data_IF_652155474387
#
_entry.id   IF_652155474387
#
_cell.length_a   1.000
_cell.length_b   1.000
_cell.length_c   1.000
_cell.angle_alpha   90.00
_cell.angle_beta   90.00
_cell.angle_gamma   90.00
#
_symmetry.space_group_name_H-M   'P 1'
#
loop_
_entity.id
_entity.type
_entity.pdbx_description
1 polymer ?
#
# COMPACT_ATOMS: atom_id res chain seq x y z
N UNK A 1 -6.39 -5.88 -32.89
CA UNK A 1 -6.37 -5.51 -31.51
C UNK A 1 -7.43 -4.35 -31.02
N UNK A 2 -8.38 -4.35 -30.10
CA UNK A 2 -9.02 -2.87 -30.00
C UNK A 2 -8.11 -2.07 -29.23
N UNK A 3 -7.96 -0.93 -29.77
CA UNK A 3 -7.17 0.21 -28.64
C UNK A 3 -7.96 0.65 -28.20
N UNK A 4 -8.04 0.13 -27.08
CA UNK A 4 -8.38 0.77 -25.34
C UNK A 4 -9.21 2.12 -25.28
N UNK A 5 -9.60 2.80 -24.65
CA UNK A 5 -10.39 3.83 -24.97
C UNK A 5 -9.79 4.75 -23.82
N UNK A 6 -9.10 6.14 -24.32
CA UNK A 6 -8.21 7.11 -23.08
C UNK A 6 -8.63 6.82 -21.59
N UNK A 7 -9.72 6.70 -21.50
CA UNK A 7 -10.05 6.58 -20.31
C UNK A 7 -10.03 5.09 -19.36
N UNK A 8 -9.44 4.48 -20.04
CA UNK A 8 -8.97 2.82 -19.75
C UNK A 8 -7.93 2.79 -19.82
N UNK A 9 -6.71 3.69 -20.18
CA UNK A 9 -5.47 3.74 -19.82
C UNK A 9 -4.75 5.12 -18.95
N UNK A 10 -5.66 6.11 -18.72
CA UNK A 10 -5.59 6.83 -17.19
C UNK A 10 -5.80 6.13 -16.19
N UNK A 11 -4.84 5.95 -15.57
CA UNK A 11 -4.91 5.63 -13.87
C UNK A 11 -5.69 6.90 -13.24
N UNK A 12 -6.94 6.65 -12.69
CA UNK A 12 -7.13 7.81 -11.71
C UNK A 12 -6.84 7.90 -10.04
N UNK A 13 -6.34 6.72 -9.78
CA UNK A 13 -5.51 6.25 -8.86
C UNK A 13 -4.62 5.56 -8.48
N UNK A 14 -3.69 5.80 -7.36
CA UNK A 14 -2.72 4.68 -6.90
C UNK A 14 -3.18 3.79 -6.09
N UNK A 15 -3.31 2.71 -6.33
CA UNK A 15 -3.83 1.53 -5.78
C UNK A 15 -3.41 1.21 -4.43
N UNK A 16 -1.63 1.37 -4.43
CA UNK A 16 -1.06 0.45 -3.69
C UNK A 16 0.59 1.49 -3.68
N UNK A 17 1.53 1.11 -2.42
CA UNK A 17 2.64 1.82 -2.68
C UNK A 17 3.89 0.50 -1.77
N UNK A 18 4.88 0.34 -2.08
CA UNK A 18 5.81 -0.29 -1.52
C UNK A 18 6.55 0.53 -1.18
N UNK A 19 7.10 0.62 0.58
CA UNK A 19 8.33 0.90 0.67
C UNK A 19 9.13 0.69 1.35
N UNK A 20 10.13 0.85 1.06
CA UNK A 20 11.81 0.00 1.17
C UNK A 20 12.46 1.30 2.18
N UNK A 21 12.22 0.14 3.36
CA UNK A 21 12.97 1.52 5.12
C UNK A 21 14.06 0.40 5.49
N UNK A 22 14.78 0.77 5.70
CA UNK A 22 16.61 0.41 6.90
C UNK A 22 15.40 -0.59 7.99
N UNK A 23 14.95 0.33 8.48
CA UNK A 23 13.58 -0.67 9.65
C UNK A 23 11.90 -0.58 9.06
N UNK A 24 12.06 -1.45 9.19
CA UNK A 24 10.23 -1.20 8.60
C UNK A 24 9.11 -0.94 9.73
N UNK A 25 9.78 -1.70 10.88
CA UNK A 25 9.15 -1.90 12.05
C UNK A 25 8.99 -0.45 12.78
N UNK A 26 9.74 0.44 12.69
CA UNK A 26 9.68 1.80 13.04
C UNK A 26 8.51 2.93 11.70
N UNK A 27 8.83 2.29 10.84
CA UNK A 27 8.03 2.99 9.31
C UNK A 27 6.66 2.48 9.84
N UNK A 28 6.32 1.43 9.70
CA UNK A 28 5.18 0.45 10.24
C UNK A 28 4.38 0.94 11.36
N UNK A 29 4.96 1.36 12.73
CA UNK A 29 4.44 2.08 13.94
C UNK A 29 4.33 3.55 13.71
N UNK A 30 5.44 4.08 12.59
CA UNK A 30 4.52 5.36 12.13
C UNK A 30 3.19 5.42 12.07
N UNK A 31 3.40 4.48 10.20
CA UNK A 31 2.15 4.88 9.62
C UNK A 31 0.51 4.35 10.25
N UNK A 32 0.62 3.72 11.92
CA UNK A 32 -0.07 3.26 12.60
C UNK A 32 -0.39 4.13 13.74
N UNK A 33 0.24 5.28 14.29
CA UNK A 33 -0.09 6.46 14.42
C UNK A 33 -0.45 7.52 14.55
N UNK A 34 0.19 7.80 13.35
CA UNK A 34 0.21 8.99 12.46
C UNK A 34 -1.15 8.85 11.48
N UNK A 35 -1.87 8.08 10.59
CA UNK A 35 -2.34 7.51 9.75
C UNK A 35 -3.40 6.51 10.09
N UNK A 36 -3.77 6.16 11.10
CA UNK A 36 -4.33 5.02 11.44
C UNK A 36 -4.18 3.30 10.79
N UNK A 37 -3.17 3.50 10.04
CA UNK A 37 -3.40 2.02 9.55
C UNK A 37 -3.20 0.82 10.39
N UNK A 38 -3.89 0.04 9.97
CA UNK A 38 -3.82 -1.37 10.63
C UNK A 38 -2.64 -2.58 9.76
N UNK A 39 -1.70 -3.08 10.66
CA UNK A 39 -1.54 -4.40 9.88
C UNK A 39 -2.05 -5.26 9.34
N UNK A 40 -2.16 -5.56 8.01
CA UNK A 40 -3.35 -6.48 7.37
C UNK A 40 -2.21 -8.03 7.78
N UNK A 41 -1.13 -8.05 7.46
CA UNK A 41 -0.78 -9.24 7.50
C UNK A 41 1.24 -8.86 7.45
N UNK A 42 1.73 -9.73 7.43
CA UNK A 42 3.71 -9.82 7.41
C UNK A 42 4.36 -11.05 6.91
N UNK A 43 4.61 -10.84 5.91
CA UNK A 43 4.89 -12.33 5.25
C UNK A 43 6.20 -11.81 4.62
N UNK A 44 7.22 -12.15 4.03
CA UNK A 44 8.54 -12.34 3.01
C UNK A 44 9.51 -11.00 3.37
N UNK A 45 9.26 -11.01 4.47
CA UNK A 45 10.55 -9.92 4.92
C UNK A 45 9.43 -7.84 4.91
N UNK A 46 8.26 -8.45 4.16
CA UNK A 46 7.02 -7.08 4.35
C UNK A 46 6.18 -7.21 5.37
N UNK A 47 5.62 -5.98 5.56
CA UNK A 47 4.81 -5.39 6.67
C UNK A 47 3.67 -4.71 5.96
N UNK A 48 2.30 -5.62 5.77
CA UNK A 48 1.32 -5.04 4.73
C UNK A 48 0.44 -4.14 5.93
N UNK A 49 0.38 -2.90 5.41
CA UNK A 49 -0.63 -1.79 6.10
C UNK A 49 -1.89 -1.69 5.21
N UNK A 50 -2.59 -1.39 5.86
CA UNK A 50 -4.13 -0.62 5.18
C UNK A 50 -5.30 -0.80 6.23
N UNK A 51 -6.69 -0.29 5.63
CA UNK A 51 -7.30 -0.26 6.20
C UNK A 51 -8.44 -1.19 5.90
N UNK A 52 -9.63 -1.27 6.82
CA UNK A 52 -11.00 -2.29 6.03
C UNK A 52 -10.77 -3.36 5.24
N UNK A 53 -9.40 -4.37 5.59
CA UNK A 53 -9.23 -5.06 5.16
C UNK A 53 -8.40 -4.62 3.53
N UNK A 54 -8.50 -3.51 3.26
CA UNK A 54 -7.94 -3.13 1.78
C UNK A 54 -6.19 -2.86 2.24
N UNK A 55 -5.13 -3.81 1.95
CA UNK A 55 -4.12 -2.93 1.65
C UNK A 55 -3.70 -1.67 0.88
N UNK A 56 -3.08 -0.76 1.61
CA UNK A 56 -2.23 0.60 1.13
C UNK A 56 -0.71 0.46 1.13
N UNK A 57 -0.10 -0.10 1.69
CA UNK A 57 1.48 -0.20 1.89
C UNK A 57 2.11 -1.47 2.02
N UNK A 58 3.02 -2.04 1.46
CA UNK A 58 3.93 -3.24 1.70
C UNK A 58 5.35 -3.11 1.78
#
# INVERSE_FOLDING_TARGET
MSKLPFAATTPVSVARVGLRARNAESLAAYYRNAVGLRELSRAGGAITLGAANRPLLD
#
